data_IF_299980503624
#
_entry.id   IF_299980503624
#
_cell.length_a   1.000
_cell.length_b   1.000
_cell.length_c   1.000
_cell.angle_alpha   90.00
_cell.angle_beta   90.00
_cell.angle_gamma   90.00
#
_symmetry.space_group_name_H-M   'P 1'
#
loop_
_entity.id
_entity.type
_entity.pdbx_description
1 polymer ?
#
# COMPACT_ATOMS: atom_id res chain seq x y z
N UNK A 1 -8.32 8.23 43.31
CA UNK A 1 -8.13 7.43 42.37
C UNK A 1 -9.44 7.46 41.61
N UNK A 2 -8.78 8.38 40.50
CA UNK A 2 -10.25 8.78 39.59
C UNK A 2 -10.03 7.93 38.21
N UNK A 3 -11.28 7.08 38.18
CA UNK A 3 -11.69 6.53 36.89
C UNK A 3 -12.01 7.52 36.29
N UNK A 4 -11.48 7.88 34.35
CA UNK A 4 -11.98 8.76 33.66
C UNK A 4 -12.03 7.41 32.46
N UNK A 5 -13.64 7.10 32.37
CA UNK A 5 -14.46 7.02 31.13
C UNK A 5 -14.83 7.28 29.60
N UNK A 6 -14.10 6.29 28.63
CA UNK A 6 -13.80 6.82 27.45
C UNK A 6 -15.16 6.42 27.22
N UNK A 7 -16.11 7.49 26.79
CA UNK A 7 -17.48 7.88 26.21
C UNK A 7 -17.08 6.85 24.95
N UNK A 8 -17.54 5.45 24.55
CA UNK A 8 -18.05 4.90 23.18
C UNK A 8 -19.54 5.92 23.11
N UNK A 9 -19.56 6.49 21.88
CA UNK A 9 -20.19 6.87 21.02
C UNK A 9 -20.97 6.15 20.50
N UNK A 10 -21.96 4.66 21.10
CA UNK A 10 -22.91 4.24 20.55
C UNK A 10 -23.94 4.95 19.48
N UNK A 11 -23.94 5.35 18.21
CA UNK A 11 -25.08 5.33 17.76
C UNK A 11 -26.32 4.94 17.50
N UNK A 12 -26.96 5.36 18.14
CA UNK A 12 -28.26 4.21 18.18
C UNK A 12 -28.93 4.05 16.64
N UNK A 13 -30.09 2.75 16.72
CA UNK A 13 -30.29 2.56 15.21
C UNK A 13 -31.48 2.97 14.99
N UNK A 14 -31.89 4.25 13.53
CA UNK A 14 -32.97 4.35 13.54
C UNK A 14 -33.58 3.97 12.66
N UNK A 15 -34.43 3.23 12.28
CA UNK A 15 -34.92 2.20 11.65
C UNK A 15 -35.79 3.07 10.51
N UNK A 16 -34.83 3.06 9.35
CA UNK A 16 -35.47 3.71 8.70
C UNK A 16 -35.27 3.01 7.05
N UNK A 17 -35.86 2.20 6.26
CA UNK A 17 -35.79 1.68 5.35
C UNK A 17 -35.18 2.15 3.93
N UNK A 18 -34.14 2.75 3.67
CA UNK A 18 -33.39 3.28 2.34
C UNK A 18 -32.40 2.88 1.63
N UNK A 19 -32.56 2.71 0.88
CA UNK A 19 -31.61 1.54 -0.44
C UNK A 19 -30.27 2.88 -0.28
N UNK A 20 -29.36 2.32 -1.12
CA UNK A 20 -28.63 2.80 -1.16
C UNK A 20 -27.32 3.71 -0.90
N UNK A 21 -25.98 3.72 -0.62
CA UNK A 21 -25.01 4.49 -0.54
C UNK A 21 -24.97 5.55 -1.00
N UNK A 22 -25.19 6.75 0.39
CA UNK A 22 -24.70 8.21 0.18
C UNK A 22 -23.39 8.91 0.33
N UNK A 23 -22.97 8.73 -0.63
CA UNK A 23 -21.48 9.25 -0.66
C UNK A 23 -21.72 10.89 -0.60
N UNK A 24 -21.18 11.89 0.25
CA UNK A 24 -21.92 13.26 0.27
C UNK A 24 -20.74 14.04 -0.42
N UNK A 25 -20.30 14.13 -1.54
CA UNK A 25 -18.99 14.83 -1.34
C UNK A 25 -19.44 16.33 -1.37
N UNK A 26 -18.07 16.75 -0.84
CA UNK A 26 -18.19 18.45 -1.24
C UNK A 26 -17.20 18.40 -3.24
N UNK A 27 -17.61 19.94 -3.16
CA UNK A 27 -17.63 19.74 -4.57
C UNK A 27 -16.29 20.04 -5.14
N UNK A 28 -15.27 18.88 -5.57
CA UNK A 28 -14.11 19.04 -6.13
C UNK A 28 -14.44 17.25 -6.96
N UNK A 29 -13.57 17.36 -8.12
CA UNK A 29 -13.67 16.00 -9.06
C UNK A 29 -12.92 15.05 -8.30
N UNK A 30 -13.08 14.01 -8.22
CA UNK A 30 -13.04 12.88 -7.70
C UNK A 30 -11.27 12.64 -8.31
N UNK A 31 -10.36 12.58 -7.56
CA UNK A 31 -9.27 12.31 -7.51
C UNK A 31 -9.38 10.99 -7.70
N UNK A 32 -8.07 10.38 -8.77
CA UNK A 32 -8.41 8.96 -9.16
C UNK A 32 -6.64 8.75 -8.66
N UNK A 33 -6.72 7.77 -7.39
CA UNK A 33 -5.24 7.67 -6.85
C UNK A 33 -4.37 6.85 -8.21
N UNK A 34 -3.30 6.75 -7.93
CA UNK A 34 -1.94 6.31 -8.23
C UNK A 34 -1.98 4.83 -8.62
N UNK A 35 -2.50 4.22 -9.71
CA UNK A 35 -2.17 2.73 -9.75
C UNK A 35 -0.82 2.42 -9.31
N UNK A 36 -1.08 1.28 -8.12
CA UNK A 36 0.23 0.87 -7.71
C UNK A 36 1.03 -0.17 -8.82
N UNK A 37 2.36 0.20 -9.02
CA UNK A 37 3.55 -0.59 -10.17
C UNK A 37 3.08 -2.00 -10.60
N UNK A 38 2.59 -3.10 -9.58
CA UNK A 38 2.32 -3.87 -9.53
C UNK A 38 0.92 -4.54 -9.91
N UNK A 39 -0.03 -3.60 -10.37
CA UNK A 39 -1.04 -3.41 -11.07
C UNK A 39 -1.28 -2.85 -12.32
N UNK A 40 -0.24 -2.34 -12.65
CA UNK A 40 -0.18 -1.55 -14.17
C UNK A 40 0.07 -2.57 -15.02
N UNK A 41 -0.55 -2.77 -16.41
CA UNK A 41 -0.79 -3.46 -17.20
C UNK A 41 0.89 -3.89 -18.14
N UNK A 42 1.25 -4.93 -18.56
CA UNK A 42 2.41 -5.57 -19.17
C UNK A 42 2.75 -4.86 -20.61
N UNK A 43 2.64 -3.55 -20.70
CA UNK A 43 3.11 -3.05 -22.01
C UNK A 43 4.16 -2.45 -22.46
N UNK A 44 5.17 -2.43 -21.67
CA UNK A 44 6.51 -2.28 -22.01
C UNK A 44 7.76 -3.63 -21.97
N UNK A 45 8.85 -3.65 -22.48
CA UNK A 45 9.48 -4.58 -22.95
C UNK A 45 11.04 -4.28 -22.70
N UNK A 46 11.57 -5.34 -22.17
CA UNK A 46 13.22 -4.98 -22.64
C UNK A 46 14.09 -6.44 -22.59
N UNK A 47 15.31 -6.55 -22.62
CA UNK A 47 16.43 -7.44 -23.12
C UNK A 47 16.85 -7.81 -22.02
N UNK A 48 17.00 -9.04 -21.89
CA UNK A 48 18.09 -9.37 -20.30
C UNK A 48 19.30 -8.92 -19.81
N UNK A 49 20.09 -8.62 -20.57
CA UNK A 49 21.28 -7.74 -20.83
C UNK A 49 21.01 -6.36 -20.27
N UNK A 50 19.84 -5.52 -20.92
CA UNK A 50 19.71 -4.31 -20.20
C UNK A 50 18.88 -4.51 -19.11
N UNK A 51 18.02 -5.59 -18.61
CA UNK A 51 17.67 -5.63 -17.37
C UNK A 51 18.82 -5.53 -15.95
N UNK A 52 19.81 -6.40 -16.55
CA UNK A 52 20.86 -6.83 -15.63
C UNK A 52 21.84 -5.41 -15.75
N UNK A 53 21.78 -4.74 -16.58
CA UNK A 53 22.78 -3.46 -16.83
C UNK A 53 21.97 -2.53 -15.92
N UNK A 54 20.54 -2.44 -15.87
CA UNK A 54 20.08 -1.35 -14.91
C UNK A 54 19.83 -1.90 -13.43
N UNK A 55 19.81 -3.09 -13.08
CA UNK A 55 20.30 -4.08 -12.12
C UNK A 55 21.36 -3.82 -10.84
N UNK A 56 22.33 -3.70 -12.18
CA UNK A 56 23.83 -3.45 -11.33
C UNK A 56 24.04 -2.14 -11.21
N UNK A 57 23.16 -1.01 -12.03
CA UNK A 57 23.31 0.32 -12.23
C UNK A 57 22.16 0.44 -10.21
N UNK A 58 21.54 0.36 -10.30
CA UNK A 58 20.62 0.37 -9.14
C UNK A 58 21.65 -0.05 -7.80
N UNK A 59 21.90 -1.47 -8.07
CA UNK A 59 22.61 -1.99 -6.71
C UNK A 59 23.74 -0.73 -6.49
N UNK A 60 24.78 -0.59 -7.30
CA UNK A 60 25.33 0.27 -7.09
C UNK A 60 25.46 1.47 -6.59
N UNK A 61 24.28 2.29 -6.95
CA UNK A 61 23.69 3.51 -6.52
C UNK A 61 23.28 3.02 -4.53
N UNK A 62 22.72 2.02 -4.04
CA UNK A 62 22.17 1.85 -3.09
C UNK A 62 23.20 1.45 -2.23
N UNK A 63 24.26 0.64 -2.91
CA UNK A 63 25.18 0.39 -2.19
C UNK A 63 26.56 1.60 -1.96
N UNK A 64 26.41 2.51 -2.58
CA UNK A 64 27.15 4.22 -2.74
C UNK A 64 26.70 5.05 -1.28
N UNK A 65 25.29 4.62 -0.66
CA UNK A 65 24.47 4.95 0.40
C UNK A 65 25.20 4.89 1.80
N UNK A 66 26.14 3.84 1.57
CA UNK A 66 26.75 3.07 3.35
C UNK A 66 26.11 3.00 4.02
N UNK A 67 26.38 3.58 4.98
CA UNK A 67 25.52 3.67 6.45
C UNK A 67 25.42 5.23 6.42
N UNK A 68 25.17 6.00 5.71
CA UNK A 68 25.01 7.42 5.44
C UNK A 68 22.95 7.98 6.27
N UNK A 69 22.48 6.85 6.36
CA UNK A 69 20.66 6.82 5.72
C UNK A 69 20.92 6.66 7.41
N UNK A 70 20.87 5.48 8.02
CA UNK A 70 21.35 4.82 9.44
C UNK A 70 21.39 6.28 10.35
N UNK A 71 22.72 6.97 10.35
CA UNK A 71 23.40 7.75 10.95
C UNK A 71 22.85 9.05 10.90
N UNK A 72 21.83 9.51 9.48
CA UNK A 72 21.11 10.59 9.64
C UNK A 72 19.39 10.76 10.33
N UNK A 73 19.22 9.66 10.41
CA UNK A 73 17.49 9.23 10.53
C UNK A 73 16.99 7.64 10.98
N UNK A 74 18.38 7.31 11.69
CA UNK A 74 17.64 5.52 11.33
C UNK A 74 16.97 5.01 9.94
N UNK A 75 17.02 5.53 9.08
CA UNK A 75 17.01 5.16 7.55
C UNK A 75 17.42 4.15 7.31
N UNK A 76 17.06 3.26 5.81
CA UNK A 76 17.65 2.02 5.52
C UNK A 76 19.32 1.77 5.28
N UNK A 77 19.62 0.72 5.60
CA UNK A 77 20.88 0.50 4.83
C UNK A 77 21.25 0.09 3.85
N UNK A 78 22.55 0.02 3.05
CA UNK A 78 22.66 -0.32 1.68
C UNK A 78 22.51 -1.80 1.37
N UNK A 79 22.28 -2.80 2.54
CA UNK A 79 21.56 -4.14 2.16
C UNK A 79 20.17 -3.83 2.00
N UNK A 80 19.54 -3.11 2.76
CA UNK A 80 17.70 -2.83 2.66
C UNK A 80 17.73 -2.15 1.19
N UNK A 81 18.62 -1.66 1.33
CA UNK A 81 17.90 -0.58 -0.32
C UNK A 81 18.50 -1.84 -1.54
N UNK A 82 19.51 -2.49 -1.70
CA UNK A 82 19.54 -3.74 -2.22
C UNK A 82 18.69 -4.68 -2.36
N UNK A 83 17.89 -4.80 -1.70
CA UNK A 83 16.64 -5.75 -1.58
C UNK A 83 15.33 -5.22 -1.57
N UNK A 84 15.39 -3.90 -1.86
CA UNK A 84 14.41 -3.09 -2.48
C UNK A 84 14.40 -2.68 -3.55
N UNK A 85 15.36 -2.71 -4.23
CA UNK A 85 15.74 -2.74 -6.00
C UNK A 85 14.93 -4.40 -6.28
N UNK A 86 15.49 -5.38 -5.33
CA UNK A 86 14.90 -6.82 -6.05
C UNK A 86 13.38 -6.70 -6.03
N UNK A 87 12.94 -6.33 -4.85
CA UNK A 87 11.33 -6.19 -4.72
C UNK A 87 10.88 -4.89 -5.98
N UNK A 88 11.34 -4.06 -6.22
CA UNK A 88 10.81 -3.13 -7.89
C UNK A 88 10.96 -3.95 -8.65
N UNK A 89 11.75 -4.57 -9.37
CA UNK A 89 12.20 -5.73 -10.12
C UNK A 89 10.73 -6.88 -10.28
N UNK A 90 10.41 -7.32 -8.57
CA UNK A 90 9.52 -8.24 -8.59
C UNK A 90 7.94 -7.59 -9.38
N UNK A 91 7.92 -6.40 -8.58
CA UNK A 91 6.64 -5.15 -8.82
C UNK A 91 6.75 -5.32 -10.68
N UNK A 92 7.62 -4.77 -10.93
CA UNK A 92 8.22 -4.36 -12.50
C UNK A 92 8.14 -5.21 -13.98
N UNK A 93 8.31 -6.44 -13.45
CA UNK A 93 8.99 -7.54 -14.52
C UNK A 93 7.71 -8.47 -14.20
N UNK A 94 7.55 -9.16 -15.35
CA UNK A 94 6.43 -10.57 -15.93
C UNK A 94 7.81 -11.71 -15.41
N UNK A 95 7.61 -12.48 -14.33
CA UNK A 95 7.96 -13.86 -14.16
C UNK A 95 9.78 -13.32 -13.06
N UNK A 96 9.89 -12.38 -12.97
CA UNK A 96 10.94 -12.30 -12.27
C UNK A 96 11.22 -13.17 -11.02
N UNK A 97 12.38 -13.90 -11.22
CA UNK A 97 12.83 -15.05 -9.86
C UNK A 97 14.06 -15.49 -9.56
N UNK A 98 14.25 -15.86 -9.04
CA UNK A 98 15.75 -16.36 -8.69
C UNK A 98 17.19 -16.27 -10.25
N UNK A 99 16.40 -17.36 -10.97
CA UNK A 99 17.28 -17.11 -12.55
C UNK A 99 17.33 -16.25 -12.72
N UNK A 100 16.71 -15.26 -13.18
CA UNK A 100 16.83 -14.07 -13.81
C UNK A 100 17.88 -13.28 -12.63
N UNK A 101 17.51 -13.64 -11.31
CA UNK A 101 18.72 -12.78 -10.80
C UNK A 101 20.60 -13.43 -10.96
N UNK A 102 19.95 -14.31 -11.21
CA UNK A 102 21.76 -14.88 -11.56
C UNK A 102 22.10 -15.06 -12.90
N UNK A 103 21.28 -14.58 -13.98
CA UNK A 103 21.65 -14.88 -15.17
C UNK A 103 22.60 -13.51 -15.67
N UNK A 104 23.80 -14.02 -16.22
CA UNK A 104 24.68 -13.25 -16.55
C UNK A 104 24.41 -13.07 -17.93
N UNK A 105 24.73 -11.74 -18.80
CA UNK A 105 24.24 -11.17 -20.53
C UNK A 105 25.00 -12.17 -20.76
N UNK A 106 25.98 -13.32 -20.88
CA UNK A 106 26.07 -13.87 -22.05
C UNK A 106 24.87 -15.35 -22.04
N UNK A 107 24.16 -15.77 -21.52
CA UNK A 107 23.40 -16.88 -21.50
C UNK A 107 22.08 -16.22 -22.43
N UNK A 108 21.65 -15.09 -22.78
CA UNK A 108 20.20 -14.64 -23.22
C UNK A 108 20.16 -14.34 -24.70
N UNK A 109 20.23 -15.34 -25.07
CA UNK A 109 19.76 -15.41 -26.88
C UNK A 109 18.17 -14.68 -27.12
N UNK A 110 18.60 -13.36 -27.30
CA UNK A 110 16.99 -12.70 -27.76
C UNK A 110 15.74 -12.95 -26.97
N UNK A 111 15.52 -13.62 -25.62
CA UNK A 111 14.48 -13.32 -25.14
C UNK A 111 14.52 -11.40 -24.64
N UNK A 112 12.98 -11.22 -24.75
CA UNK A 112 12.35 -10.27 -24.34
C UNK A 112 11.30 -10.42 -23.16
N UNK A 113 11.95 -9.89 -22.12
CA UNK A 113 10.95 -9.58 -20.86
C UNK A 113 9.47 -8.77 -21.21
N UNK A 114 8.36 -9.13 -20.65
CA UNK A 114 7.76 -8.13 -20.15
C UNK A 114 7.53 -7.33 -19.04
N UNK A 115 7.10 -6.27 -19.18
CA UNK A 115 7.24 -5.15 -17.96
C UNK A 115 6.14 -4.00 -17.97
N UNK A 116 5.60 -3.61 -16.60
CA UNK A 116 4.53 -2.59 -15.83
C UNK A 116 5.06 -1.47 -16.05
N UNK A 117 6.73 -0.94 -16.17
CA UNK A 117 7.41 0.06 -16.32
C UNK A 117 8.67 -0.03 -17.33
N UNK A 118 8.96 0.92 -18.32
CA UNK A 118 10.03 0.77 -18.57
C UNK A 118 10.98 1.39 -18.38
N UNK A 119 12.16 0.51 -18.94
CA UNK A 119 13.59 0.67 -18.05
C UNK A 119 14.06 2.81 -17.79
N UNK A 120 13.34 3.82 -18.27
CA UNK A 120 13.75 4.57 -17.79
C UNK A 120 12.84 5.23 -17.08
N UNK A 121 11.82 4.88 -16.91
CA UNK A 121 10.77 5.23 -15.46
C UNK A 121 11.29 4.51 -14.35
N UNK A 122 11.83 3.21 -14.37
CA UNK A 122 12.76 2.45 -13.20
C UNK A 122 13.64 3.45 -13.32
N UNK A 123 14.50 3.89 -13.90
CA UNK A 123 15.74 4.97 -13.50
C UNK A 123 15.69 6.02 -12.55
N UNK A 124 14.08 6.70 -12.98
CA UNK A 124 13.51 8.03 -12.32
C UNK A 124 13.09 7.16 -11.00
N UNK A 125 12.36 6.38 -10.74
CA UNK A 125 11.57 5.70 -9.52
C UNK A 125 13.14 5.88 -8.76
N UNK A 126 14.38 4.79 -8.73
CA UNK A 126 15.44 4.52 -8.63
C UNK A 126 15.93 5.78 -7.53
N UNK A 127 15.96 6.72 -8.61
CA UNK A 127 16.82 7.89 -8.17
C UNK A 127 15.30 8.68 -7.20
N UNK A 128 14.41 8.76 -6.83
CA UNK A 128 13.66 9.06 -5.77
C UNK A 128 13.90 8.79 -5.40
N UNK A 129 14.00 7.09 -4.96
CA UNK A 129 13.87 6.53 -3.41
C UNK A 129 15.32 6.84 -2.90
N UNK A 130 16.35 6.99 -3.77
CA UNK A 130 17.94 7.29 -2.80
C UNK A 130 17.92 8.67 -2.96
N UNK A 131 18.23 9.51 -3.91
CA UNK A 131 18.41 10.72 -4.22
C UNK A 131 17.48 11.79 -3.23
N UNK A 132 16.46 11.77 -3.04
CA UNK A 132 15.19 12.33 -2.42
C UNK A 132 14.79 11.78 -1.98
N UNK A 133 15.42 10.25 -1.21
CA UNK A 133 14.69 9.71 -0.48
C UNK A 133 13.26 9.56 0.13
N UNK A 134 12.85 9.14 -0.91
CA UNK A 134 11.37 9.21 -1.00
C UNK A 134 10.61 7.66 -0.32
N UNK A 135 9.96 7.51 0.49
CA UNK A 135 9.44 6.21 1.19
C UNK A 135 9.69 5.30 -0.25
N UNK A 136 10.13 4.07 -0.03
CA UNK A 136 9.86 2.88 -1.03
C UNK A 136 8.23 3.20 -1.89
N UNK A 137 7.52 2.26 -0.72
CA UNK A 137 5.88 2.37 -0.61
C UNK A 137 5.17 3.30 -1.51
N UNK A 138 5.76 4.87 -1.30
CA UNK A 138 5.47 6.06 -2.89
C UNK A 138 6.05 5.73 -3.97
N UNK A 139 7.33 5.34 -3.85
CA UNK A 139 7.59 4.81 -5.31
C UNK A 139 7.28 3.70 -6.25
N UNK A 140 6.91 2.52 -5.42
CA UNK A 140 6.19 1.73 -5.87
C UNK A 140 4.49 1.65 -5.99
N UNK A 141 3.92 2.60 -5.23
CA UNK A 141 2.45 2.89 -4.89
C UNK A 141 1.86 2.36 -4.10
N UNK A 142 2.41 1.09 -3.56
CA UNK A 142 1.38 0.33 -2.29
C UNK A 142 2.72 -0.22 -1.18
N UNK A 143 1.78 -0.51 -0.14
CA UNK A 143 2.39 -1.14 1.21
C UNK A 143 1.63 -2.28 1.30
N UNK A 144 2.75 -3.44 1.84
CA UNK A 144 1.98 -4.90 2.48
C UNK A 144 1.65 -4.54 4.23
N UNK A 145 0.31 -4.65 4.17
CA UNK A 145 -0.43 -4.53 5.69
C UNK A 145 -1.06 -5.60 6.38
N UNK A 146 -0.54 -6.54 7.09
CA UNK A 146 -0.82 -7.70 7.52
C UNK A 146 -1.08 -8.49 5.93
N UNK A 147 -2.23 -9.13 5.90
CA UNK A 147 -2.54 -10.12 4.60
C UNK A 147 -3.04 -9.49 3.14
N UNK A 148 -2.40 -8.11 3.79
CA UNK A 148 -3.55 -7.00 1.96
C UNK A 148 -2.46 -6.19 1.72
N UNK A 149 -2.77 -6.16 0.56
CA UNK A 149 -1.41 -5.04 -0.36
C UNK A 149 -2.90 -3.48 -0.58
N UNK A 150 -2.39 -2.64 0.55
CA UNK A 150 -2.67 -1.11 0.04
C UNK A 150 -2.10 -0.18 -0.88
N UNK A 151 -2.46 0.05 -1.81
CA UNK A 151 -2.17 1.39 -2.51
C UNK A 151 -2.35 2.32 -1.62
N UNK A 152 -1.42 3.38 -1.55
CA UNK A 152 -0.65 4.65 -1.05
C UNK A 152 0.00 5.43 -1.78
N UNK A 153 0.11 6.43 -1.89
CA UNK A 153 0.56 7.82 -2.06
C UNK A 153 0.52 9.06 -1.33
N UNK A 154 1.49 10.00 -2.06
CA UNK A 154 2.36 11.20 -0.85
C UNK A 154 0.76 11.97 -0.55
N UNK A 155 1.28 12.18 0.65
CA UNK A 155 -0.58 12.93 1.23
C UNK A 155 -1.59 11.35 2.20
N UNK A 156 -0.92 10.22 1.96
CA UNK A 156 -1.47 9.35 2.86
C UNK A 156 -0.29 8.17 3.68
N UNK A 157 -0.76 8.27 5.05
CA UNK A 157 0.03 7.51 5.86
C UNK A 157 0.07 6.14 5.54
N UNK A 158 1.42 6.14 5.14
CA UNK A 158 2.05 4.34 4.71
C UNK A 158 1.65 3.51 5.89
N UNK A 159 0.62 2.50 6.17
CA UNK A 159 -0.21 2.14 7.23
C UNK A 159 1.32 1.07 8.12
N UNK A 160 1.35 1.20 9.75
CA UNK A 160 2.04 0.45 9.79
C UNK A 160 1.41 -1.05 10.78
N UNK A 161 2.77 -2.03 10.66
CA UNK A 161 2.57 -2.98 11.08
C UNK A 161 1.71 -3.11 12.59
N UNK A 162 2.71 -2.39 13.35
CA UNK A 162 1.81 -2.75 14.64
C UNK A 162 0.22 -1.95 14.96
N UNK A 163 -0.45 -1.50 13.74
CA UNK A 163 -2.06 -1.26 13.60
C UNK A 163 -2.84 -2.46 13.50
N UNK A 164 -2.36 -3.47 13.10
CA UNK A 164 -2.77 -4.80 12.56
C UNK A 164 -3.29 -5.40 13.97
N UNK A 165 -3.16 -4.84 14.89
CA UNK A 165 -3.10 -5.22 16.17
C UNK A 165 -4.97 -4.42 16.67
N UNK A 166 -4.87 -3.44 16.27
CA UNK A 166 -6.14 -2.94 16.00
C UNK A 166 -7.58 -3.98 15.21
N UNK A 167 -7.04 -4.38 14.09
CA UNK A 167 -7.86 -5.47 13.74
C UNK A 167 -8.38 -6.66 14.45
N UNK A 168 -7.61 -7.04 15.07
CA UNK A 168 -7.54 -8.54 16.20
C UNK A 168 -8.10 -7.83 17.37
N UNK A 169 -8.03 -7.02 17.44
CA UNK A 169 -9.09 -6.32 19.08
C UNK A 169 -10.40 -6.34 18.40
N UNK A 170 -10.83 -5.84 17.22
CA UNK A 170 -11.81 -5.66 16.74
C UNK A 170 -12.70 -7.45 16.06
N UNK A 171 -11.55 -8.36 16.21
CA UNK A 171 -12.36 -9.64 16.15
C UNK A 171 -12.43 -10.49 17.14
N UNK A 172 -11.45 -9.85 18.07
CA UNK A 172 -11.81 -10.67 19.30
C UNK A 172 -13.17 -9.96 20.02
N UNK A 173 -13.68 -8.98 20.39
CA UNK A 173 -14.96 -8.15 20.52
C UNK A 173 -16.34 -9.04 19.77
N UNK A 174 -15.98 -8.88 18.45
CA UNK A 174 -17.02 -9.65 17.83
C UNK A 174 -17.26 -10.95 17.97
N UNK A 175 -16.44 -11.80 18.07
CA UNK A 175 -16.31 -13.37 18.51
C UNK A 175 -16.92 -13.11 19.86
N UNK A 176 -17.14 -12.47 21.19
CA UNK A 176 -17.46 -12.23 22.43
C UNK A 176 -18.66 -12.03 22.24
N UNK A 177 -19.10 -11.06 21.35
CA UNK A 177 -20.52 -10.49 20.90
C UNK A 177 -20.36 -10.27 19.73
N UNK A 178 -22.15 -11.14 19.22
CA UNK A 178 -22.47 -10.42 18.14
C UNK A 178 -23.13 -9.20 17.80
N UNK A 179 -23.28 -8.73 18.69
CA UNK A 179 -23.87 -6.92 18.10
C UNK A 179 -22.86 -6.17 18.37
N UNK A 180 -21.15 -6.51 18.35
CA UNK A 180 -20.84 -5.96 17.24
C UNK A 180 -20.12 -6.44 15.77
N UNK A 181 -20.55 -7.20 15.53
CA UNK A 181 -20.44 -7.82 14.40
C UNK A 181 -21.32 -7.24 13.30
N UNK A 182 -22.53 -7.14 13.72
CA UNK A 182 -24.13 -6.04 13.03
C UNK A 182 -24.03 -4.67 13.37
N UNK A 183 -22.78 -4.27 14.30
CA UNK A 183 -22.48 -2.59 14.35
C UNK A 183 -22.39 -2.33 13.59
N UNK A 184 -22.73 -0.84 13.50
CA UNK A 184 -21.58 0.44 12.83
C UNK A 184 -20.42 0.77 13.71
N UNK A 185 -19.40 0.58 13.14
CA UNK A 185 -17.83 1.08 13.78
C UNK A 185 -17.28 2.96 12.26
N UNK A 186 -16.82 3.45 13.68
CA UNK A 186 -16.13 4.69 12.35
C UNK A 186 -14.71 4.55 12.73
N UNK A 187 -13.80 4.97 11.43
CA UNK A 187 -12.34 5.23 11.84
C UNK A 187 -12.03 6.81 11.11
N UNK A 188 -11.64 6.75 12.12
CA UNK A 188 -11.65 8.56 11.79
C UNK A 188 -9.93 8.59 11.74
N UNK A 189 -9.70 9.81 10.56
CA UNK A 189 -8.30 9.44 9.94
C UNK A 189 -8.31 8.44 8.91
N UNK A 190 -8.54 8.00 8.58
CA UNK A 190 -9.03 6.51 7.92
C UNK A 190 -7.72 6.14 7.10
N UNK A 191 -7.01 7.70 6.41
CA UNK A 191 -5.95 7.71 5.81
C UNK A 191 -5.82 6.72 4.45
N UNK A 192 -5.09 5.33 4.72
CA UNK A 192 -4.96 4.54 3.19
C UNK A 192 -6.77 3.74 3.10
N UNK A 193 -7.07 3.39 4.39
CA UNK A 193 -8.43 3.05 4.88
C UNK A 193 -7.90 1.16 5.23
N UNK A 194 -6.38 1.41 5.60
CA UNK A 194 -6.07 0.18 5.87
C UNK A 194 -7.13 -0.56 7.39
N UNK A 195 -7.68 0.29 8.25
CA UNK A 195 -8.24 -0.38 9.91
C UNK A 195 -9.65 -0.63 8.95
N UNK A 196 -10.15 0.43 8.39
CA UNK A 196 -11.37 0.07 7.61
C UNK A 196 -11.76 -0.87 7.08
N UNK A 197 -10.62 -1.04 5.87
CA UNK A 197 -10.88 -2.47 5.45
C UNK A 197 -10.66 -3.49 6.18
N UNK A 198 -9.60 -3.72 7.15
CA UNK A 198 -9.52 -4.42 8.17
C UNK A 198 -10.61 -5.18 8.84
N UNK A 199 -11.02 -4.49 9.43
CA UNK A 199 -12.44 -4.42 10.17
C UNK A 199 -13.57 -4.84 9.11
N UNK A 200 -13.55 -3.79 7.82
CA UNK A 200 -14.70 -4.44 7.14
C UNK A 200 -15.11 -6.08 6.97
N UNK A 201 -13.30 -6.46 6.92
CA UNK A 201 -13.49 -8.30 6.52
C UNK A 201 -14.39 -9.33 7.69
N UNK A 202 -13.84 -9.08 8.40
CA UNK A 202 -13.94 -9.05 9.78
C UNK A 202 -15.80 -9.35 9.83
N UNK A 203 -16.41 -8.32 9.89
CA UNK A 203 -17.71 -8.14 9.70
C UNK A 203 -18.67 -8.71 8.56
N UNK A 204 -17.89 -9.25 7.55
CA UNK A 204 -18.99 -10.12 6.66
C UNK A 204 -19.85 -9.77 6.15
N UNK A 205 -20.03 -8.22 5.89
CA UNK A 205 -21.12 -7.55 5.58
C UNK A 205 -22.27 -7.73 6.79
N UNK A 206 -22.02 -8.15 7.74
CA UNK A 206 -23.25 -8.11 9.03
C UNK A 206 -23.09 -6.95 9.33
N UNK A 207 -21.92 -6.00 9.74
CA UNK A 207 -22.18 -4.70 9.88
C UNK A 207 -21.96 -3.60 9.16
N UNK A 208 -21.18 -2.39 9.59
CA UNK A 208 -20.93 -1.50 8.63
C UNK A 208 -19.97 -0.32 9.19
N UNK A 209 -18.89 -0.06 8.36
CA UNK A 209 -17.64 0.58 8.38
C UNK A 209 -18.16 1.99 7.77
N UNK A 210 -17.65 3.21 8.86
CA UNK A 210 -17.29 4.90 8.18
C UNK A 210 -16.69 4.69 8.10
N UNK A 211 -15.64 4.99 7.29
CA UNK A 211 -14.14 5.55 7.24
C UNK A 211 -14.16 7.05 6.61
N UNK A 212 -13.40 8.01 7.82
CA UNK A 212 -13.30 9.37 6.84
C UNK A 212 -11.80 9.97 7.54
N UNK A 213 -11.85 11.14 6.74
CA UNK A 213 -10.58 11.83 6.41
C UNK A 213 -10.84 13.11 6.22
N UNK A 214 -9.73 13.72 6.46
CA UNK A 214 -9.78 15.43 6.04
C UNK A 214 -9.27 15.66 4.96
N UNK A 215 -8.18 14.54 4.65
CA UNK A 215 -7.32 14.60 3.14
C UNK A 215 -8.43 14.01 2.36
N UNK A 216 -8.34 14.80 1.13
CA UNK A 216 -8.90 14.39 0.05
C UNK A 216 -8.41 13.66 -0.27
N UNK A 217 -6.77 13.51 -0.82
CA UNK A 217 -6.18 12.38 -1.49
C UNK A 217 -6.46 11.13 -0.36
N UNK A 218 -6.53 11.07 1.19
CA UNK A 218 -6.85 9.81 1.75
C UNK A 218 -7.83 9.10 1.53
N UNK A 219 -9.10 10.57 1.49
CA UNK A 219 -10.36 10.17 1.07
C UNK A 219 -10.41 8.80 -0.48
N UNK A 220 -9.55 9.49 -1.33
CA UNK A 220 -9.54 8.79 -2.60
C UNK A 220 -9.15 7.50 -2.72
N UNK A 221 -7.81 7.24 -1.94
CA UNK A 221 -7.49 5.98 -1.72
C UNK A 221 -7.51 5.19 -0.93
N UNK A 222 -8.46 5.47 0.30
CA UNK A 222 -9.45 4.41 0.96
C UNK A 222 -10.57 4.44 0.18
N UNK A 223 -11.40 4.92 -0.62
CA UNK A 223 -12.02 4.69 -1.51
C UNK A 223 -11.85 3.61 -2.74
N UNK A 224 -10.69 3.79 -3.29
CA UNK A 224 -9.90 2.77 -4.25
C UNK A 224 -9.35 1.36 -3.44
N UNK A 225 -9.23 1.22 -2.63
CA UNK A 225 -8.39 -0.02 -1.83
C UNK A 225 -9.96 -0.47 -1.06
N UNK A 226 -11.16 0.18 -0.67
CA UNK A 226 -12.31 -0.04 -0.46
C UNK A 226 -12.97 -1.02 -1.63
N UNK A 227 -13.02 -0.38 -3.14
CA UNK A 227 -13.18 -0.90 -4.00
C UNK A 227 -12.44 -1.99 -4.40
N UNK A 228 -10.77 -2.20 -4.62
CA UNK A 228 -10.25 -3.05 -4.64
C UNK A 228 -10.38 -4.45 -3.60
N UNK A 229 -10.80 -4.31 -2.81
CA UNK A 229 -11.21 -5.29 -1.29
C UNK A 229 -13.02 -5.74 -1.63
N UNK A 230 -13.31 -5.32 -2.23
CA UNK A 230 -14.85 -5.38 -2.39
C UNK A 230 -15.56 -5.52 -1.14
N UNK A 231 -15.42 -4.19 -0.50
CA UNK A 231 -15.96 -3.70 0.30
C UNK A 231 -16.55 -2.33 0.37
N UNK A 232 -17.10 -2.19 -0.63
CA UNK A 232 -18.43 -0.84 -0.96
C UNK A 232 -19.94 -1.27 -0.09
#
# INVERSE_FOLDING_TARGET
MMLRSWAMIRLAPTTTTATNLCVRFGASSPRKPRVPLFLRPLVYTTTIPDLQKWRSWARNLALSVGSKFVELDNGPDSHTLCREVEWLLEDAVEGYDARLRQTTATDSGGTCLRMRAGLGELYCLWKERVEQRRPFQYVVGCEHWGDIVLSVEEGVLIPRPETVQVVELVDQLCSADQRFREGLWADLGTGSGAIAIGIGRILKGRGRVVAVDLSDVAVAVASYNVERHGLQ
#
